data_IF_703342949145
#
_entry.id   IF_703342949145
#
_cell.length_a   1.000
_cell.length_b   1.000
_cell.length_c   1.000
_cell.angle_alpha   90.00
_cell.angle_beta   90.00
_cell.angle_gamma   90.00
#
_symmetry.space_group_name_H-M   'P 1'
#
loop_
_entity.id
_entity.type
_entity.pdbx_description
1 polymer ?
#
# COMPACT_ATOMS: atom_id res chain seq x y z
N UNK A 1 -16.53 16.78 -30.84
CA UNK A 1 -17.40 17.26 -29.75
C UNK A 1 -17.75 16.27 -28.65
N UNK A 2 -17.99 17.28 -27.37
CA UNK A 2 -17.62 16.06 -26.03
C UNK A 2 -19.25 16.73 -25.36
N UNK A 3 -20.17 15.78 -25.35
CA UNK A 3 -21.26 15.26 -24.46
C UNK A 3 -22.11 14.47 -24.65
N UNK A 4 -22.25 14.13 -23.51
CA UNK A 4 -23.83 13.15 -23.21
C UNK A 4 -23.46 12.23 -21.41
N UNK A 5 -23.93 13.13 -20.76
CA UNK A 5 -24.88 13.27 -19.91
C UNK A 5 -24.76 11.78 -18.87
N UNK A 6 -24.54 12.07 -17.84
CA UNK A 6 -24.93 11.85 -16.42
C UNK A 6 -25.38 11.55 -15.85
N UNK A 7 -26.76 10.46 -15.95
CA UNK A 7 -28.34 11.05 -15.40
C UNK A 7 -28.76 9.34 -15.34
N UNK A 8 -28.60 9.07 -13.93
CA UNK A 8 -29.64 8.26 -13.65
C UNK A 8 -29.50 7.84 -11.73
N UNK A 9 -30.71 8.74 -11.70
CA UNK A 9 -30.87 8.82 -10.07
C UNK A 9 -31.59 7.63 -9.83
N UNK A 10 -31.72 6.65 -9.53
CA UNK A 10 -33.33 6.07 -9.52
C UNK A 10 -33.24 5.88 -7.60
N UNK A 11 -34.00 7.05 -7.11
CA UNK A 11 -34.29 6.60 -6.24
C UNK A 11 -36.18 6.23 -6.60
N UNK A 12 -35.75 4.89 -5.90
CA UNK A 12 -37.01 4.25 -5.79
C UNK A 12 -37.18 3.83 -4.01
N UNK A 13 -38.51 4.81 -3.64
CA UNK A 13 -38.61 4.67 -2.25
C UNK A 13 -39.68 3.39 -2.15
N UNK A 14 -39.80 2.40 -1.52
CA UNK A 14 -41.52 1.78 -1.07
C UNK A 14 -40.97 1.25 0.29
N UNK A 15 -41.44 1.39 1.25
CA UNK A 15 -41.74 0.25 2.56
C UNK A 15 -42.70 -0.97 2.25
N UNK A 16 -42.36 -1.85 2.91
CA UNK A 16 -42.85 -2.74 3.15
C UNK A 16 -43.17 -3.45 4.19
N UNK A 17 -43.46 -2.76 5.14
CA UNK A 17 -43.75 -3.40 6.48
C UNK A 17 -45.04 -4.36 6.30
N UNK A 18 -44.41 -5.72 6.67
CA UNK A 18 -45.07 -7.15 6.74
C UNK A 18 -45.18 -7.52 8.05
N UNK A 19 -45.47 -7.42 9.42
CA UNK A 19 -45.37 -8.18 10.21
C UNK A 19 -46.09 -9.30 10.24
N UNK A 20 -45.42 -10.78 10.70
CA UNK A 20 -46.24 -12.08 10.57
C UNK A 20 -45.31 -13.10 11.56
N UNK A 21 -45.52 -14.23 12.43
CA UNK A 21 -45.36 -14.20 13.82
C UNK A 21 -44.57 -14.74 14.11
N UNK A 22 -44.38 -15.08 15.46
CA UNK A 22 -43.35 -15.84 16.24
C UNK A 22 -44.19 -17.62 16.41
N UNK A 23 -43.44 -17.95 15.49
CA UNK A 23 -43.78 -19.46 15.51
C UNK A 23 -42.46 -20.30 16.05
N UNK A 24 -42.11 -20.67 17.48
CA UNK A 24 -41.55 -21.47 18.13
C UNK A 24 -41.48 -23.13 17.50
N UNK A 25 -40.36 -23.28 17.09
CA UNK A 25 -40.13 -24.89 16.26
C UNK A 25 -38.28 -25.52 17.63
N UNK A 26 -38.94 -25.31 18.63
CA UNK A 26 -37.84 -26.24 19.32
C UNK A 26 -37.69 -27.06 18.67
N UNK A 27 -36.23 -26.75 18.26
CA UNK A 27 -35.69 -28.08 17.07
C UNK A 27 -34.26 -28.33 18.39
N UNK A 28 -34.45 -29.51 19.01
CA UNK A 28 -33.27 -30.05 19.72
C UNK A 28 -31.97 -30.42 18.68
N UNK A 29 -31.52 -29.58 18.90
CA UNK A 29 -29.94 -30.26 18.36
C UNK A 29 -28.93 -30.92 19.29
N UNK A 30 -28.04 -32.00 18.87
CA UNK A 30 -27.45 -32.73 19.63
C UNK A 30 -26.01 -31.38 20.25
N UNK A 31 -25.53 -32.01 21.49
CA UNK A 31 -24.73 -30.83 21.49
C UNK A 31 -23.35 -31.00 20.55
N UNK A 32 -23.40 -30.34 20.02
CA UNK A 32 -22.16 -29.84 19.21
C UNK A 32 -20.91 -29.35 19.96
N UNK A 33 -20.13 -30.03 20.34
CA UNK A 33 -19.02 -30.08 21.11
C UNK A 33 -18.71 -28.79 20.44
N UNK A 34 -18.48 -27.89 21.37
CA UNK A 34 -17.83 -25.93 21.31
C UNK A 34 -16.22 -26.48 20.81
N UNK A 35 -16.38 -26.74 19.57
CA UNK A 35 -14.91 -26.14 19.44
C UNK A 35 -14.52 -25.32 19.33
N UNK A 36 -13.15 -25.00 20.23
CA UNK A 36 -12.57 -24.01 20.88
C UNK A 36 -12.31 -23.36 19.93
N UNK A 37 -12.80 -21.84 19.62
CA UNK A 37 -12.57 -20.67 18.29
C UNK A 37 -11.23 -20.71 18.18
N UNK A 38 -10.80 -21.30 17.78
CA UNK A 38 -8.85 -21.13 16.91
C UNK A 38 -8.96 -19.72 17.36
N UNK A 39 -7.95 -19.68 18.32
CA UNK A 39 -7.71 -18.20 18.94
C UNK A 39 -7.35 -17.73 17.28
N UNK A 40 -8.21 -16.67 16.68
CA UNK A 40 -7.20 -16.33 15.48
C UNK A 40 -6.11 -15.46 15.68
N UNK A 41 -4.99 -16.11 15.21
CA UNK A 41 -3.99 -14.87 14.88
C UNK A 41 -3.62 -13.94 15.06
N UNK A 42 -3.48 -13.36 16.54
CA UNK A 42 -3.66 -12.40 16.38
C UNK A 42 -2.57 -11.20 15.51
N UNK A 43 -2.81 -10.57 14.54
CA UNK A 43 -2.23 -9.71 13.82
C UNK A 43 -1.83 -8.21 14.37
N UNK A 44 -0.31 -8.42 14.00
CA UNK A 44 -0.30 -6.64 14.49
C UNK A 44 0.76 -6.18 12.90
N UNK A 45 0.48 -5.01 13.37
CA UNK A 45 0.80 -3.47 12.28
C UNK A 45 2.42 -3.17 12.86
N UNK A 46 3.12 -3.26 12.24
CA UNK A 46 4.17 -2.75 11.81
C UNK A 46 4.16 -1.65 11.06
N UNK A 47 5.05 -0.54 11.65
CA UNK A 47 5.06 0.91 11.35
C UNK A 47 6.42 1.22 10.80
N UNK A 48 6.81 1.97 9.95
CA UNK A 48 8.43 2.56 9.47
C UNK A 48 8.02 4.09 9.25
N UNK A 49 9.26 4.61 8.92
CA UNK A 49 9.34 5.82 8.14
C UNK A 49 10.70 5.44 7.82
N UNK A 50 11.20 5.72 6.57
CA UNK A 50 11.86 6.44 5.67
C UNK A 50 12.43 7.50 5.34
N UNK A 51 13.23 8.03 6.38
CA UNK A 51 13.82 9.55 6.17
C UNK A 51 15.02 9.36 5.18
N UNK A 52 15.47 10.24 4.06
CA UNK A 52 16.83 10.65 3.94
C UNK A 52 17.28 12.23 4.52
N UNK A 53 18.62 12.56 4.52
CA UNK A 53 19.28 13.86 5.10
C UNK A 53 18.05 15.20 4.81
N UNK A 54 17.44 15.27 3.59
CA UNK A 54 16.46 16.08 2.63
C UNK A 54 14.93 16.13 3.71
N UNK A 55 14.82 14.99 4.69
CA UNK A 55 13.55 14.71 4.86
C UNK A 55 12.46 13.45 4.26
N UNK A 56 11.56 13.11 4.71
CA UNK A 56 11.12 11.94 4.68
C UNK A 56 10.65 11.70 3.29
N UNK A 57 11.25 10.32 2.34
CA UNK A 57 11.29 9.42 1.53
C UNK A 57 10.15 8.80 1.02
N UNK A 58 9.23 9.21 -0.20
CA UNK A 58 8.45 8.96 -0.59
C UNK A 58 8.76 8.09 -1.92
N UNK A 59 7.56 6.90 -2.45
CA UNK A 59 8.14 5.30 -3.22
C UNK A 59 9.34 5.14 -2.81
N UNK A 60 9.87 4.46 -1.96
CA UNK A 60 10.60 3.87 -1.28
C UNK A 60 10.01 2.16 -1.23
N UNK A 61 10.75 1.34 -1.77
CA UNK A 61 10.13 0.13 -1.44
C UNK A 61 10.67 -0.85 -0.42
N UNK A 62 9.66 -1.41 0.81
CA UNK A 62 10.35 -1.97 1.52
C UNK A 62 10.01 -3.35 1.37
N UNK A 63 10.69 -4.06 2.06
CA UNK A 63 10.36 -5.99 1.55
C UNK A 63 10.93 -6.72 2.89
N UNK A 64 9.62 -7.32 3.06
CA UNK A 64 10.07 -8.11 4.39
C UNK A 64 10.75 -9.83 3.72
N UNK A 65 11.99 -10.09 4.53
CA UNK A 65 12.46 -11.51 4.14
C UNK A 65 12.11 -12.06 4.07
N UNK A 66 10.96 -12.88 5.39
CA UNK A 66 10.75 -13.94 5.66
C UNK A 66 9.49 -14.23 5.05
N UNK A 67 8.43 -13.03 4.54
CA UNK A 67 7.07 -13.12 4.25
C UNK A 67 7.32 -12.89 2.97
N UNK A 68 8.13 -12.53 2.04
CA UNK A 68 8.56 -11.80 0.88
C UNK A 68 7.30 -10.86 0.48
N UNK A 69 6.87 -10.13 1.44
CA UNK A 69 5.96 -9.56 1.24
C UNK A 69 6.03 -7.71 0.81
N UNK A 70 5.72 -6.86 -0.26
CA UNK A 70 6.48 -5.64 -0.37
C UNK A 70 5.29 -4.64 -0.18
N UNK A 71 5.78 -3.58 0.56
CA UNK A 71 5.43 -1.93 0.28
C UNK A 71 5.73 -1.01 -0.16
N UNK A 72 5.40 0.02 -0.86
CA UNK A 72 5.70 1.26 -0.96
C UNK A 72 5.40 1.90 0.03
N UNK A 73 6.73 3.13 0.55
CA UNK A 73 6.02 4.64 1.61
C UNK A 73 5.33 5.23 0.65
N UNK A 74 4.45 5.77 1.22
CA UNK A 74 3.63 7.40 0.63
C UNK A 74 4.64 8.29 0.64
N UNK A 75 3.76 9.29 0.17
CA UNK A 75 4.14 10.83 0.22
C UNK A 75 5.30 11.12 1.54
N UNK A 76 4.85 10.65 2.53
CA UNK A 76 5.48 11.55 4.34
C UNK A 76 6.93 10.00 4.48
N UNK A 77 6.96 9.07 3.34
CA UNK A 77 7.74 7.86 4.22
C UNK A 77 7.13 6.97 4.48
N UNK A 78 6.17 6.73 5.08
CA UNK A 78 5.32 5.86 5.78
C UNK A 78 5.00 4.54 5.62
N UNK A 79 4.80 3.32 6.03
CA UNK A 79 4.88 2.45 5.33
C UNK A 79 4.20 1.35 6.50
N UNK A 80 3.64 -0.05 6.50
CA UNK A 80 2.75 -0.63 7.24
C UNK A 80 2.57 -1.76 6.61
N UNK A 81 3.02 -3.22 7.35
CA UNK A 81 2.92 -4.34 7.04
C UNK A 81 1.91 -5.05 8.52
N UNK A 82 1.16 -5.65 7.79
CA UNK A 82 -0.09 -7.01 8.92
C UNK A 82 1.14 -8.12 9.34
N UNK A 83 1.40 -8.40 10.11
CA UNK A 83 2.25 -9.69 10.61
C UNK A 83 1.67 -10.53 11.65
N UNK A 84 1.75 -11.75 11.54
CA UNK A 84 1.49 -12.29 13.22
C UNK A 84 1.80 -12.22 14.43
N UNK A 85 1.54 -12.40 15.31
CA UNK A 85 2.34 -11.37 16.43
C UNK A 85 3.17 -12.09 16.68
N UNK A 86 3.21 -13.27 16.57
CA UNK A 86 4.09 -14.68 17.23
C UNK A 86 5.34 -14.12 16.16
N UNK A 87 5.34 -13.31 14.99
CA UNK A 87 6.57 -13.27 14.16
C UNK A 87 7.66 -13.04 14.18
N UNK A 88 7.86 -12.70 15.79
CA UNK A 88 9.51 -12.35 16.19
C UNK A 88 9.88 -10.81 15.52
N UNK A 89 11.46 -11.19 16.12
CA UNK A 89 11.85 -9.89 15.09
C UNK A 89 11.98 -10.26 13.29
N UNK A 90 11.51 -9.30 12.64
CA UNK A 90 11.05 -9.71 11.02
C UNK A 90 11.89 -8.57 10.40
N UNK A 91 13.02 -8.94 9.65
CA UNK A 91 13.97 -8.28 8.82
C UNK A 91 13.43 -8.12 7.45
N UNK A 92 13.81 -6.41 7.38
CA UNK A 92 13.58 -5.84 6.25
C UNK A 92 14.08 -5.68 5.54
N UNK A 93 14.37 -5.40 4.16
CA UNK A 93 14.98 -4.82 3.47
C UNK A 93 14.55 -3.25 2.82
N UNK A 94 15.10 -2.38 2.78
CA UNK A 94 14.22 -0.76 2.08
C UNK A 94 15.57 -0.29 0.90
N UNK A 95 14.40 -0.35 -0.22
CA UNK A 95 15.08 0.15 -1.93
C UNK A 95 14.63 0.84 -1.77
N UNK A 96 15.03 2.01 -2.75
CA UNK A 96 14.76 3.17 -3.45
C UNK A 96 15.57 3.29 -4.95
N UNK A 97 15.13 4.11 -5.39
CA UNK A 97 15.45 3.54 -6.92
C UNK A 97 16.87 4.55 -7.37
N UNK A 98 17.96 3.46 -7.69
CA UNK A 98 19.18 4.20 -7.39
C UNK A 98 19.84 4.46 -5.89
N UNK A 99 19.27 3.96 -5.28
CA UNK A 99 20.33 4.06 -3.88
C UNK A 99 20.75 2.36 -3.20
N UNK A 100 21.40 2.62 -2.51
CA UNK A 100 21.62 1.30 -1.98
C UNK A 100 21.19 0.37 -1.12
N UNK A 101 20.66 -0.78 -1.51
CA UNK A 101 19.75 -1.37 -0.18
C UNK A 101 20.07 -1.10 1.08
N UNK A 102 19.35 -1.00 2.25
CA UNK A 102 19.87 -0.74 3.34
C UNK A 102 18.61 -2.11 4.37
N UNK A 103 19.31 -3.01 4.59
CA UNK A 103 18.60 -4.07 5.74
C UNK A 103 18.64 -3.33 7.18
N UNK A 104 17.50 -3.70 7.59
CA UNK A 104 16.82 -3.24 8.73
C UNK A 104 16.16 -4.49 9.70
N UNK A 105 16.15 -4.19 11.10
CA UNK A 105 15.25 -5.24 11.65
C UNK A 105 14.02 -4.60 12.09
N UNK A 106 12.80 -5.31 12.65
CA UNK A 106 11.87 -4.89 13.12
C UNK A 106 10.90 -5.70 14.16
N UNK A 107 10.41 -4.90 15.24
CA UNK A 107 9.98 -5.87 16.31
C UNK A 107 8.32 -5.51 16.03
N UNK A 108 7.47 -6.57 16.21
CA UNK A 108 5.79 -6.72 16.24
C UNK A 108 5.90 -5.59 17.61
N UNK A 109 4.74 -4.68 17.25
CA UNK A 109 4.41 -4.04 18.42
C UNK A 109 5.82 -2.66 18.68
N UNK A 110 6.58 -3.07 18.20
CA UNK A 110 7.68 -1.54 19.05
C UNK A 110 6.91 -0.76 18.19
N UNK A 111 7.35 0.77 19.03
CA UNK A 111 7.44 1.83 18.61
C UNK A 111 7.73 2.15 16.45
N UNK A 112 7.39 2.85 16.09
CA UNK A 112 7.77 3.69 14.81
C UNK A 112 9.19 3.74 14.27
N UNK A 113 9.68 2.44 13.77
CA UNK A 113 11.09 2.57 13.30
C UNK A 113 11.22 3.26 12.19
N UNK A 114 12.12 3.96 12.70
CA UNK A 114 12.83 5.37 11.59
C UNK A 114 13.81 4.99 11.01
N UNK A 115 13.94 4.78 9.28
CA UNK A 115 15.36 4.04 8.50
C UNK A 115 16.03 4.83 7.92
N UNK A 116 17.15 5.18 7.78
CA UNK A 116 17.94 6.81 7.51
C UNK A 116 18.63 5.70 6.05
N UNK A 117 17.93 6.58 5.09
CA UNK A 117 18.46 6.34 3.87
C UNK A 117 19.48 7.42 3.07
N UNK A 118 20.50 6.61 2.65
CA UNK A 118 21.24 7.81 1.46
C UNK A 118 20.74 8.34 0.06
N UNK A 119 20.58 9.77 -0.16
CA UNK A 119 19.74 9.49 -1.98
C UNK A 119 20.82 8.75 -2.83
N UNK A 120 19.99 8.30 -3.70
CA UNK A 120 20.59 7.82 -4.64
C UNK A 120 21.32 9.03 -5.41
N UNK A 121 22.68 8.80 -5.58
CA UNK A 121 23.49 9.70 -6.80
C UNK A 121 23.04 9.42 -7.73
N UNK A 122 22.60 9.69 -8.48
CA UNK A 122 22.53 10.01 -9.85
C UNK A 122 24.13 10.93 -10.52
N UNK A 123 24.86 9.89 -11.12
CA UNK A 123 26.03 9.66 -11.98
C UNK A 123 25.79 10.69 -13.10
N UNK A 124 27.02 11.57 -13.28
CA UNK A 124 27.15 12.67 -14.18
C UNK A 124 26.57 12.41 -15.54
N UNK A 125 26.89 10.70 -15.61
CA UNK A 125 26.76 10.05 -17.43
C UNK A 125 25.09 10.06 -17.24
N UNK A 126 24.55 9.47 -16.35
CA UNK A 126 22.90 9.38 -15.87
C UNK A 126 22.10 10.64 -16.41
N UNK A 127 22.87 11.63 -15.33
CA UNK A 127 22.24 13.00 -15.78
C UNK A 127 22.32 14.00 -16.89
N UNK A 128 23.64 13.50 -17.89
CA UNK A 128 23.31 14.22 -19.06
C UNK A 128 22.54 13.08 -20.30
N UNK A 129 22.62 11.85 -20.19
CA UNK A 129 21.54 11.01 -20.74
C UNK A 129 20.28 11.21 -20.70
N UNK A 130 19.68 11.66 -19.14
CA UNK A 130 18.31 12.20 -18.69
C UNK A 130 17.64 13.32 -19.54
N UNK A 131 18.71 14.04 -19.31
CA UNK A 131 18.61 15.42 -19.84
C UNK A 131 18.76 15.56 -21.12
N UNK A 132 19.32 15.09 -22.44
CA UNK A 132 19.20 14.62 -23.77
C UNK A 132 17.98 13.69 -23.98
N UNK A 133 17.37 12.71 -23.20
CA UNK A 133 16.14 12.35 -23.36
C UNK A 133 15.38 12.89 -23.05
N UNK A 134 15.08 14.05 -22.36
CA UNK A 134 13.91 15.26 -21.52
C UNK A 134 14.16 16.16 -23.03
N UNK A 135 15.54 16.41 -23.51
CA UNK A 135 15.09 17.20 -24.60
C UNK A 135 14.58 17.09 -26.06
N UNK A 136 15.03 15.17 -26.25
CA UNK A 136 14.22 14.63 -27.41
C UNK A 136 12.70 14.55 -27.73
N UNK A 137 12.20 14.31 -26.46
CA UNK A 137 10.93 14.05 -25.90
C UNK A 137 9.88 15.17 -26.16
N UNK A 138 10.52 16.10 -25.44
CA UNK A 138 10.14 17.74 -25.72
C UNK A 138 9.81 18.06 -27.16
N UNK A 139 10.87 17.73 -28.17
CA UNK A 139 11.22 18.36 -29.46
C UNK A 139 10.10 17.31 -30.38
N UNK A 140 10.18 16.14 -29.95
CA UNK A 140 8.90 15.20 -30.95
C UNK A 140 7.51 15.96 -30.53
N UNK A 141 7.10 15.87 -28.98
CA UNK A 141 5.69 16.43 -28.47
C UNK A 141 5.52 17.75 -29.26
N UNK A 142 6.59 18.35 -29.54
CA UNK A 142 6.50 19.61 -30.06
C UNK A 142 5.95 20.26 -31.67
N UNK A 143 6.76 18.85 -32.31
CA UNK A 143 6.22 19.18 -33.76
C UNK A 143 5.23 17.60 -33.98
N UNK A 144 4.44 16.96 -32.79
CA UNK A 144 3.17 16.50 -33.12
C UNK A 144 2.36 17.43 -32.77
N UNK A 145 2.72 18.34 -31.81
CA UNK A 145 1.46 19.56 -31.69
C UNK A 145 1.09 19.73 -32.78
N UNK A 146 2.20 20.54 -33.41
CA UNK A 146 2.59 21.30 -34.62
C UNK A 146 1.69 20.82 -36.18
N UNK A 147 1.22 19.20 -35.67
CA UNK A 147 1.11 18.44 -37.13
C UNK A 147 -0.26 18.36 -36.85
N UNK A 148 -1.08 18.63 -35.99
CA UNK A 148 -2.52 18.77 -35.41
C UNK A 148 -2.83 20.03 -36.10
N UNK A 149 -2.33 21.23 -35.96
CA UNK A 149 -2.92 21.92 -36.73
C UNK A 149 -3.26 22.38 -38.09
#
# INVERSE_FOLDING_TARGET
MIARFISCTCLFAACFIWASPARAQAQTAPPVTSAASAEAPANVTLTGRIDTPKGPLGGAVVRLVRTKQTCATNAEGLFFFTVPADAGPVAAVAAYDGAAEVPFTMQPGSPLTVVKMAPAKLSRANQKQLNVRIKRAHRETKRSLNQLK
#
